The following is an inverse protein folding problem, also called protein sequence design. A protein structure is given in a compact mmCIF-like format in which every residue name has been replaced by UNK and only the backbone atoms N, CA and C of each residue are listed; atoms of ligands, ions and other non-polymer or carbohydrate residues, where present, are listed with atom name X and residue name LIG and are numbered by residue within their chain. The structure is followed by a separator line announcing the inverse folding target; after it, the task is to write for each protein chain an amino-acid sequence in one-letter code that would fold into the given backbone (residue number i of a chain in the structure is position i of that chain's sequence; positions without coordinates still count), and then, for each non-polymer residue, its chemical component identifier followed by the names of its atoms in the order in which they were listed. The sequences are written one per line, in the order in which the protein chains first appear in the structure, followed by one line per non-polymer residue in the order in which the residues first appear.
data_IF_246295391597
#
_entry.id   IF_246295391597
#
_cell.length_a   1.000
_cell.length_b   1.000
_cell.length_c   1.000
_cell.angle_alpha   90.00
_cell.angle_beta   90.00
_cell.angle_gamma   90.00
#
_symmetry.space_group_name_H-M   'P 1'
#
loop_
_entity.id
_entity.type
_entity.pdbx_description
1 polymer ?
#
# COMPACT_ATOMS: atom_id res chain seq x y z
N UNK A 1 19.14 8.60 11.80
CA UNK A 1 19.05 8.97 10.39
C UNK A 1 17.55 9.32 10.06
N UNK A 2 17.12 10.38 9.92
CA UNK A 2 15.83 10.52 9.57
C UNK A 2 15.34 9.76 8.08
N UNK A 3 14.48 8.73 8.24
CA UNK A 3 14.08 7.74 6.48
C UNK A 3 13.53 9.09 5.65
N UNK A 4 14.04 9.34 4.79
CA UNK A 4 13.03 10.59 3.94
C UNK A 4 12.78 9.71 2.60
N UNK A 5 11.29 9.43 3.10
CA UNK A 5 10.24 8.54 1.74
C UNK A 5 10.65 9.74 0.61
N UNK A 6 11.09 9.53 -0.70
CA UNK A 6 10.59 10.60 -1.48
C UNK A 6 8.98 11.04 -1.64
N UNK A 7 9.17 11.81 -1.83
CA UNK A 7 7.26 12.20 -2.07
C UNK A 7 6.88 12.13 -3.65
N UNK A 8 5.50 11.55 -3.62
CA UNK A 8 4.28 11.44 -4.80
C UNK A 8 4.48 12.76 -5.64
N UNK A 9 5.03 12.87 -6.70
CA UNK A 9 4.70 14.07 -7.52
C UNK A 9 3.50 14.72 -7.25
N UNK A 10 2.92 15.55 -7.69
CA UNK A 10 1.68 16.20 -7.55
C UNK A 10 1.13 15.92 -8.52
N UNK A 11 1.92 16.09 -9.65
CA UNK A 11 0.80 15.18 -11.38
C UNK A 11 0.78 14.02 -11.72
N UNK A 12 1.45 13.61 -11.02
CA UNK A 12 0.67 11.92 -10.67
C UNK A 12 -0.51 11.38 -9.87
N UNK A 13 -0.43 12.75 -8.73
CA UNK A 13 -1.89 11.91 -8.05
C UNK A 13 -3.33 12.65 -9.11
N UNK A 14 -2.89 13.92 -9.21
CA UNK A 14 -4.15 13.98 -10.38
C UNK A 14 -4.62 13.39 -11.55
N UNK A 15 -3.24 12.88 -11.97
CA UNK A 15 -3.65 11.00 -13.20
C UNK A 15 -4.42 10.36 -12.21
N UNK A 16 -3.78 10.14 -11.61
CA UNK A 16 -4.36 8.66 -10.44
C UNK A 16 -5.65 9.37 -10.33
N UNK A 17 -5.96 9.75 -9.99
CA UNK A 17 -7.33 10.64 -9.27
C UNK A 17 -8.69 10.56 -10.59
N UNK A 18 -7.90 10.92 -11.94
CA UNK A 18 -8.83 10.90 -13.18
C UNK A 18 -9.28 9.03 -13.73
N UNK A 19 -8.30 8.68 -12.62
CA UNK A 19 -8.16 6.89 -13.14
C UNK A 19 -7.57 6.58 -14.17
N UNK A 20 -6.14 7.08 -14.52
CA UNK A 20 -4.52 6.30 -15.33
C UNK A 20 -4.51 5.22 -14.15
N UNK A 21 -4.77 4.13 -14.58
CA UNK A 21 -4.25 2.62 -14.15
C UNK A 21 -2.73 2.98 -13.87
N UNK A 22 -2.09 3.48 -14.69
CA UNK A 22 -0.11 3.77 -14.62
C UNK A 22 0.24 4.46 -13.29
N UNK A 23 -0.33 5.40 -13.17
CA UNK A 23 -0.26 6.49 -12.12
C UNK A 23 -0.57 5.85 -10.97
N UNK A 24 -1.91 4.95 -10.47
CA UNK A 24 -2.33 4.13 -9.84
C UNK A 24 -1.14 3.14 -9.52
N UNK A 25 -0.93 2.82 -10.19
CA UNK A 25 -0.04 1.45 -9.58
C UNK A 25 1.17 2.04 -9.48
N UNK A 26 1.60 3.12 -9.97
CA UNK A 26 3.01 3.62 -9.36
C UNK A 26 2.55 4.24 -8.01
N UNK A 27 1.60 4.67 -7.38
CA UNK A 27 1.18 5.22 -6.15
C UNK A 27 0.97 3.98 -5.21
N UNK A 28 0.30 2.29 -5.63
CA UNK A 28 0.45 1.47 -4.89
C UNK A 28 1.87 0.85 -4.56
N UNK A 29 2.80 1.17 -5.84
CA UNK A 29 3.94 0.58 -5.62
C UNK A 29 5.11 1.23 -4.57
N UNK A 30 5.08 2.19 -4.56
CA UNK A 30 5.54 3.61 -3.33
C UNK A 30 5.35 3.37 -2.00
N UNK A 31 3.71 2.56 -1.80
CA UNK A 31 3.39 2.15 -1.20
C UNK A 31 3.34 0.88 -0.02
N UNK A 32 4.00 0.11 -1.42
CA UNK A 32 4.21 -1.62 -1.32
C UNK A 32 4.71 -2.00 0.14
N UNK A 33 6.09 -1.13 0.76
CA UNK A 33 7.29 -1.74 1.45
C UNK A 33 6.21 -1.52 2.94
N UNK A 34 4.92 -0.28 3.07
CA UNK A 34 4.58 -0.11 3.91
C UNK A 34 3.28 -0.92 3.99
N UNK A 35 3.04 -1.17 3.22
CA UNK A 35 1.45 -2.40 3.34
C UNK A 35 2.17 -3.38 3.63
N UNK A 36 3.32 -3.39 3.00
CA UNK A 36 4.06 -5.03 3.43
C UNK A 36 3.97 -5.19 4.84
N UNK A 37 4.72 -4.65 5.45
CA UNK A 37 5.09 -4.11 6.85
C UNK A 37 3.77 -4.33 8.03
N UNK A 38 3.25 -3.43 7.78
CA UNK A 38 1.87 -3.01 8.73
C UNK A 38 0.89 -4.76 8.22
N UNK A 39 0.64 -5.29 7.02
CA UNK A 39 0.21 -6.75 6.95
C UNK A 39 1.11 -7.70 7.54
N UNK A 40 1.85 -7.79 8.30
CA UNK A 40 2.45 -8.46 8.86
C UNK A 40 2.55 -8.94 10.25
N UNK A 41 1.80 -10.71 10.24
CA UNK A 41 1.25 -11.13 11.66
C UNK A 41 2.15 -12.12 12.01
N UNK A 42 2.24 -12.27 13.78
CA UNK A 42 3.13 -13.80 14.01
C UNK A 42 1.77 -14.48 13.97
N UNK A 43 2.79 -15.93 13.18
CA UNK A 43 1.74 -17.29 12.93
C UNK A 43 2.86 -18.47 13.92
N UNK A 44 1.87 -19.32 14.35
CA UNK A 44 2.45 -20.64 14.68
C UNK A 44 2.53 -21.01 13.94
N UNK A 45 3.32 -22.41 13.71
CA UNK A 45 3.28 -23.61 12.75
C UNK A 45 2.50 -24.67 13.82
N UNK A 46 2.51 -25.51 13.25
CA UNK A 46 2.04 -26.89 13.84
C UNK A 46 2.97 -27.56 14.57
N UNK A 47 4.37 -27.14 14.87
CA UNK A 47 5.08 -27.38 15.78
C UNK A 47 5.20 -26.31 16.85
N UNK A 48 5.00 -25.14 16.73
CA UNK A 48 5.07 -24.31 17.45
C UNK A 48 5.95 -22.93 18.04
N UNK A 49 6.23 -22.97 16.54
CA UNK A 49 7.41 -21.97 16.20
C UNK A 49 6.83 -20.60 15.57
N UNK A 50 7.42 -20.04 16.11
CA UNK A 50 6.45 -18.49 15.54
C UNK A 50 7.33 -17.82 14.62
N UNK A 51 6.65 -17.35 13.65
CA UNK A 51 7.09 -16.64 12.32
C UNK A 51 6.36 -15.35 11.88
N UNK A 52 6.97 -14.23 11.54
CA UNK A 52 6.32 -13.47 10.95
C UNK A 52 6.27 -13.96 9.89
N UNK A 53 4.35 -13.42 9.13
CA UNK A 53 4.43 -13.73 7.76
C UNK A 53 3.54 -12.90 7.72
N UNK A 54 3.55 -12.27 6.11
CA UNK A 54 2.41 -11.40 5.45
C UNK A 54 0.91 -12.34 6.05
N UNK A 55 -0.11 -11.40 6.48
CA UNK A 55 -1.05 -11.26 5.99
C UNK A 55 -2.06 -10.64 5.17
N UNK A 56 -1.97 -12.24 3.89
CA UNK A 56 -2.17 -11.37 2.07
C UNK A 56 -3.56 -11.15 1.80
N UNK A 57 -4.68 -11.35 2.92
CA UNK A 57 -6.06 -10.76 3.06
C UNK A 57 -6.26 -9.05 3.59
N UNK A 58 -5.18 -9.48 4.79
CA UNK A 58 -5.28 -8.04 5.11
C UNK A 58 -4.43 -7.07 4.06
N UNK A 59 -3.31 -7.62 3.91
CA UNK A 59 -2.77 -6.41 2.61
C UNK A 59 -3.42 -6.39 1.33
N UNK A 60 -4.27 -6.90 0.91
CA UNK A 60 -5.25 -6.97 -0.16
C UNK A 60 -6.13 -6.07 -0.23
N UNK A 61 -6.83 -6.09 1.50
CA UNK A 61 -7.67 -5.02 1.96
C UNK A 61 -7.46 -3.31 1.93
N UNK A 62 -5.84 -3.24 2.58
CA UNK A 62 -4.96 -2.14 2.42
C UNK A 62 -5.33 -1.92 1.08
N UNK A 63 -4.49 -2.36 0.09
CA UNK A 63 -4.36 -1.74 -1.65
C UNK A 63 -5.20 -2.01 -1.76
N UNK A 64 -6.75 -2.60 -1.91
CA UNK A 64 -7.61 -1.93 -2.53
C UNK A 64 -8.60 -0.69 -1.53
N UNK A 65 -8.17 -0.77 -0.32
CA UNK A 65 -8.84 0.52 0.05
C UNK A 65 -7.96 1.50 -0.36
N UNK A 66 -6.51 1.41 -0.51
CA UNK A 66 -5.96 2.80 -1.36
C UNK A 66 -6.55 2.90 -2.46
N UNK A 67 -6.65 2.22 -3.33
CA UNK A 67 -7.26 2.43 -4.62
C UNK A 67 -8.20 3.12 -4.73
N UNK A 68 -9.50 2.76 -3.96
CA UNK A 68 -10.75 3.67 -3.73
C UNK A 68 -10.67 4.92 -3.21
N UNK A 69 -9.43 4.92 -2.33
CA UNK A 69 -9.56 6.57 -1.94
C UNK A 69 -9.10 7.22 -2.57
N UNK A 70 -8.23 6.84 -3.73
CA UNK A 70 -7.76 7.82 -4.72
C UNK A 70 -8.71 7.69 -5.68
N UNK A 71 -9.19 7.17 -6.19
CA UNK A 71 -10.34 7.30 -7.05
C UNK A 71 -11.51 8.26 -6.70
N UNK A 72 -11.97 7.95 -5.17
CA UNK A 72 -12.68 8.59 -4.36
C UNK A 72 -12.36 10.62 -4.45
N UNK A 73 -10.71 10.56 -4.38
CA UNK A 73 -10.45 12.07 -4.15
C UNK A 73 -10.27 13.22 -4.86
N UNK A 74 -11.14 14.09 -4.24
CA UNK A 74 -11.47 15.47 -4.27
C UNK A 74 -9.84 16.13 -4.31
N UNK A 75 -9.61 16.84 -5.61
CA UNK A 75 -8.59 17.98 -5.66
C UNK A 75 -8.68 19.20 -5.59
N UNK A 76 -8.55 19.60 -4.83
CA UNK A 76 -9.28 21.07 -4.96
C UNK A 76 -8.02 22.65 -4.80
#
# INVERSE_FOLDING_TARGET
MKTQYPMIPFPLIVKATDGDTEAINQILHHYRGYITKRSLRLMKDEYGNQSMVVDEVLRGRMETRLITKILSFEIK
#
